data_IF_971798017515
#
_entry.id   IF_971798017515
#
_cell.length_a   1.000
_cell.length_b   1.000
_cell.length_c   1.000
_cell.angle_alpha   90.00
_cell.angle_beta   90.00
_cell.angle_gamma   90.00
#
_symmetry.space_group_name_H-M   'P 1'
#
loop_
_entity.id
_entity.type
_entity.pdbx_description
1 polymer ?
#
# COMPACT_ATOMS: atom_id res chain seq x y z
N UNK A 1 -18.55 -9.18 2.16
CA UNK A 1 -19.72 -8.13 2.48
C UNK A 1 -20.70 -8.46 1.34
N UNK A 2 -21.54 -8.40 1.54
CA UNK A 2 -23.02 -8.30 0.56
C UNK A 2 -23.82 -6.80 0.41
N UNK A 3 -23.91 -6.24 -0.06
CA UNK A 3 -25.02 -5.30 0.16
C UNK A 3 -26.34 -5.40 -0.77
N UNK A 4 -27.31 -4.97 0.81
CA UNK A 4 -28.65 -5.43 0.13
C UNK A 4 -29.39 -3.84 -0.40
N UNK A 5 -30.48 -4.07 -1.09
CA UNK A 5 -31.38 -3.17 -1.49
C UNK A 5 -31.42 -1.78 -0.72
N UNK A 6 -31.27 -1.94 0.74
CA UNK A 6 -31.38 -1.41 1.92
C UNK A 6 -30.09 -0.63 1.76
N UNK A 7 -29.34 -1.36 1.87
CA UNK A 7 -27.78 -0.39 1.76
C UNK A 7 -27.78 0.47 0.65
N UNK A 8 -28.01 0.08 -0.42
CA UNK A 8 -28.25 0.99 -1.80
C UNK A 8 -28.94 2.00 -1.65
N UNK A 9 -29.90 2.11 -0.57
CA UNK A 9 -30.80 3.21 -0.44
C UNK A 9 -30.19 4.73 0.57
N UNK A 10 -29.99 3.89 1.49
CA UNK A 10 -29.44 4.26 2.89
C UNK A 10 -28.00 4.36 3.40
N UNK A 11 -27.07 3.89 2.68
CA UNK A 11 -25.51 4.32 2.40
C UNK A 11 -24.96 2.74 2.89
N UNK A 12 -24.18 2.32 3.06
CA UNK A 12 -23.67 0.74 3.92
C UNK A 12 -22.57 1.21 5.04
N UNK A 13 -22.60 2.72 5.12
CA UNK A 13 -21.54 2.51 6.27
C UNK A 13 -22.39 1.47 7.84
N UNK A 14 -23.24 1.19 8.42
CA UNK A 14 -23.47 0.51 9.41
C UNK A 14 -23.33 -1.13 8.74
N UNK A 15 -23.36 -1.72 7.39
CA UNK A 15 -23.14 -2.70 7.24
C UNK A 15 -21.89 -2.56 7.28
N UNK A 16 -20.99 -1.89 6.86
CA UNK A 16 -19.18 -1.86 6.66
C UNK A 16 -19.04 -2.17 8.50
N UNK A 17 -19.75 -1.18 9.33
CA UNK A 17 -19.16 -1.28 10.50
C UNK A 17 -19.22 -2.19 11.62
N UNK A 18 -21.02 -3.17 10.86
CA UNK A 18 -20.63 -4.85 11.47
C UNK A 18 -20.11 -5.61 11.21
N UNK A 19 -19.88 -5.72 9.58
CA UNK A 19 -18.69 -6.56 9.06
C UNK A 19 -17.02 -6.58 9.45
N UNK A 20 -17.01 -5.08 9.90
CA UNK A 20 -15.35 -5.29 10.16
C UNK A 20 -15.74 -5.56 11.97
N UNK A 21 -16.41 -5.04 12.47
CA UNK A 21 -16.83 -6.17 14.07
C UNK A 21 -16.36 -7.68 13.72
N UNK A 22 -17.13 -8.50 13.13
CA UNK A 22 -16.75 -9.31 13.31
C UNK A 22 -15.08 -9.51 12.41
N UNK A 23 -14.59 -9.39 11.55
CA UNK A 23 -13.60 -9.12 10.89
C UNK A 23 -12.33 -9.22 12.38
N UNK A 24 -12.46 -7.71 13.02
CA UNK A 24 -12.05 -7.57 14.20
C UNK A 24 -11.61 -8.84 15.05
N UNK A 25 -12.99 -9.09 15.55
CA UNK A 25 -13.19 -9.97 16.29
C UNK A 25 -12.33 -11.40 15.96
N UNK A 26 -12.66 -12.17 14.82
CA UNK A 26 -12.39 -13.36 14.54
C UNK A 26 -10.72 -13.20 14.04
N UNK A 27 -10.10 -12.36 13.31
CA UNK A 27 -8.75 -12.62 13.06
C UNK A 27 -8.11 -11.65 13.43
N UNK A 28 -8.40 -10.83 14.21
CA UNK A 28 -7.11 -9.48 15.02
C UNK A 28 -6.52 -9.07 14.05
N UNK A 29 -6.47 -8.22 12.98
CA UNK A 29 -5.82 -7.41 11.99
C UNK A 29 -4.81 -6.57 12.54
N UNK A 30 -3.52 -6.32 12.19
CA UNK A 30 -2.99 -5.04 11.80
C UNK A 30 -2.89 -3.65 11.55
N UNK A 31 -3.61 -4.22 10.47
CA UNK A 31 -3.97 -3.04 9.73
C UNK A 31 -5.32 -3.42 8.56
N UNK A 32 -6.46 -3.03 8.30
CA UNK A 32 -7.19 -3.10 7.46
C UNK A 32 -7.00 -2.15 6.03
N UNK A 33 -7.65 -2.98 4.44
CA UNK A 33 -7.95 -2.32 3.93
C UNK A 33 -9.28 -1.82 3.34
N UNK A 34 -10.00 -0.96 3.47
CA UNK A 34 -11.55 -0.58 2.82
C UNK A 34 -11.22 -0.85 1.29
N UNK A 35 -11.43 -1.57 0.35
CA UNK A 35 -11.41 -1.70 -0.83
C UNK A 35 -13.29 -1.58 -1.37
N UNK A 36 -13.12 0.16 -2.09
CA UNK A 36 -14.86 0.31 -2.85
C UNK A 36 -14.59 -0.39 -4.15
N UNK A 37 -15.69 -0.65 -4.28
CA UNK A 37 -16.60 -0.69 -5.75
C UNK A 37 -17.55 -0.06 -6.03
N UNK A 38 -18.05 -0.69 -7.16
CA UNK A 38 -18.76 0.65 -8.39
C UNK A 38 -19.85 0.84 -7.24
N UNK A 39 -20.64 -0.01 -6.52
CA UNK A 39 -21.67 0.70 -5.61
C UNK A 39 -21.80 1.77 -4.64
N UNK A 40 -20.44 1.33 -3.47
CA UNK A 40 -20.63 2.67 -2.56
C UNK A 40 -19.82 4.15 -3.50
N UNK A 41 -19.05 3.53 -4.39
CA UNK A 41 -18.95 4.98 -5.20
C UNK A 41 -19.67 5.95 -5.73
N UNK A 42 -20.64 5.53 -6.35
CA UNK A 42 -21.73 5.61 -6.60
C UNK A 42 -22.79 6.45 -5.99
N UNK A 43 -23.26 5.85 -4.78
CA UNK A 43 -24.14 5.89 -4.00
C UNK A 43 -23.64 7.22 -2.69
N UNK A 44 -22.18 7.37 -3.11
CA UNK A 44 -21.55 8.41 -2.62
C UNK A 44 -21.44 8.86 -0.82
N UNK A 45 -21.26 6.84 -0.41
CA UNK A 45 -20.37 6.78 0.71
C UNK A 45 -19.62 7.30 1.28
N UNK A 46 -19.52 8.11 2.26
CA UNK A 46 -17.76 8.63 2.89
C UNK A 46 -17.11 7.59 3.27
N UNK A 47 -16.43 6.14 2.42
CA UNK A 47 -15.51 5.35 3.13
C UNK A 47 -14.03 6.04 3.61
N UNK A 48 -13.52 7.17 3.20
CA UNK A 48 -12.62 7.75 4.24
C UNK A 48 -13.33 8.04 5.59
N UNK A 49 -14.15 8.87 5.84
CA UNK A 49 -14.88 8.92 6.97
C UNK A 49 -15.21 8.05 8.02
N UNK A 50 -15.78 6.94 7.14
CA UNK A 50 -15.97 5.52 7.90
C UNK A 50 -14.46 4.94 8.04
N UNK A 51 -13.47 4.65 7.15
CA UNK A 51 -12.20 4.20 7.88
C UNK A 51 -11.48 5.16 8.55
N UNK A 52 -11.56 6.35 8.90
CA UNK A 52 -11.48 7.33 10.13
C UNK A 52 -11.41 6.74 11.84
N UNK A 53 -13.24 6.32 11.64
CA UNK A 53 -13.92 6.06 12.89
C UNK A 53 -13.85 5.12 12.96
N UNK A 54 -13.51 3.80 12.12
CA UNK A 54 -13.02 2.42 12.53
C UNK A 54 -11.45 2.46 12.89
N UNK A 55 -10.87 3.10 12.66
CA UNK A 55 -9.46 3.34 12.94
C UNK A 55 -8.90 3.87 14.38
N UNK A 56 -9.86 4.88 14.72
CA UNK A 56 -10.18 5.28 16.22
C UNK A 56 -10.75 4.43 16.82
N UNK A 57 -12.13 3.77 16.85
CA UNK A 57 -12.67 2.83 17.28
C UNK A 57 -11.54 1.48 17.76
N UNK A 58 -10.95 1.15 17.16
CA UNK A 58 -10.23 -0.07 17.22
C UNK A 58 -8.27 -0.20 17.76
N UNK A 59 -8.16 1.38 17.31
CA UNK A 59 -7.04 1.72 17.25
C UNK A 59 -5.88 0.41 16.43
N UNK A 60 -5.80 0.34 15.33
CA UNK A 60 -5.49 0.12 14.23
C UNK A 60 -5.69 0.73 12.65
N UNK A 61 -5.00 0.91 12.03
CA UNK A 61 -4.71 2.02 10.71
C UNK A 61 -5.60 0.74 9.74
N UNK A 62 -6.86 1.67 9.69
CA UNK A 62 -8.17 1.31 8.58
C UNK A 62 -8.00 2.85 7.40
N UNK A 63 -7.48 1.52 6.13
CA UNK A 63 -7.41 2.94 5.03
C UNK A 63 -8.39 2.58 3.96
N UNK A 64 -9.13 3.74 3.64
CA UNK A 64 -10.19 3.46 2.20
C UNK A 64 -9.23 3.57 0.73
N UNK A 65 -9.43 2.89 0.05
CA UNK A 65 -9.25 2.87 -1.21
C UNK A 65 -9.85 2.79 -2.49
N UNK A 66 -9.86 4.09 -2.52
CA UNK A 66 -10.65 4.36 -3.69
C UNK A 66 -10.10 3.33 -4.91
N UNK A 67 -11.07 2.55 -5.58
CA UNK A 67 -10.85 2.23 -7.26
C UNK A 67 -11.02 2.89 -8.15
N UNK A 68 -12.37 3.53 -7.85
CA UNK A 68 -12.96 4.28 -9.29
C UNK A 68 -13.08 3.82 -10.36
N UNK A 69 -13.58 2.34 -10.36
CA UNK A 69 -13.90 1.40 -11.55
C UNK A 69 -14.60 2.08 -12.56
N UNK A 70 -15.03 2.81 -12.61
CA UNK A 70 -16.02 3.39 -14.03
C UNK A 70 -15.04 4.84 -14.47
N UNK A 71 -13.90 4.98 -13.81
CA UNK A 71 -13.09 6.28 -14.34
C UNK A 71 -11.85 5.41 -14.85
N UNK A 72 -11.42 4.08 -14.83
CA UNK A 72 -10.52 3.21 -15.09
C UNK A 72 -10.91 2.31 -16.20
N UNK A 73 -9.60 2.14 -17.02
CA UNK A 73 -9.55 1.30 -18.35
C UNK A 73 -8.91 -0.24 -17.79
N UNK A 74 -8.25 -0.26 -16.50
CA UNK A 74 -7.94 -1.35 -15.96
C UNK A 74 -7.38 -1.34 -14.50
N UNK A 75 -6.76 -2.42 -14.10
CA UNK A 75 -6.68 -2.71 -12.82
C UNK A 75 -5.67 -1.72 -12.04
N UNK A 76 -4.44 -1.23 -12.94
CA UNK A 76 -3.07 -0.60 -12.47
C UNK A 76 -3.37 0.72 -11.29
N UNK A 77 -4.42 1.78 -11.63
CA UNK A 77 -5.01 2.97 -10.69
C UNK A 77 -5.25 2.31 -9.70
N UNK A 78 -5.83 1.07 -9.31
CA UNK A 78 -6.18 0.60 -8.06
C UNK A 78 -5.08 0.07 -7.18
N UNK A 79 -4.22 -0.80 -7.98
CA UNK A 79 -2.87 -1.18 -6.99
C UNK A 79 -1.89 -0.06 -6.76
N UNK A 80 -2.18 0.96 -7.69
CA UNK A 80 -1.28 2.51 -7.28
C UNK A 80 -1.41 2.91 -6.08
N UNK A 81 -3.14 3.04 -6.05
CA UNK A 81 -3.98 3.54 -4.75
C UNK A 81 -3.34 2.63 -3.91
N UNK A 82 -3.84 1.35 -3.73
CA UNK A 82 -3.52 0.60 -2.58
C UNK A 82 -2.16 0.46 -1.90
N UNK A 83 -1.05 0.49 -2.89
CA UNK A 83 0.18 0.53 -2.77
C UNK A 83 0.75 1.90 -1.54
N UNK A 84 -0.25 3.01 -2.13
CA UNK A 84 -0.07 4.38 -1.96
C UNK A 84 -0.55 4.62 -0.88
N UNK A 85 -1.51 3.93 -0.49
CA UNK A 85 -2.63 4.06 1.18
C UNK A 85 -1.20 3.00 1.93
N UNK A 86 -0.65 2.82 2.11
CA UNK A 86 0.67 2.27 3.21
C UNK A 86 1.10 3.50 3.20
N UNK A 87 1.31 4.70 2.83
CA UNK A 87 1.81 5.34 3.61
C UNK A 87 1.28 6.04 4.89
N UNK A 88 0.08 5.82 5.07
CA UNK A 88 -0.69 6.08 6.79
C UNK A 88 -0.04 5.34 7.29
N UNK A 89 0.62 4.43 6.73
CA UNK A 89 0.99 3.25 8.26
C UNK A 89 2.32 3.60 8.71
N UNK A 90 2.74 4.44 8.23
CA UNK A 90 4.34 4.47 7.85
C UNK A 90 4.46 5.56 9.21
N UNK A 91 5.70 5.52 9.47
CA UNK A 91 5.92 6.28 10.68
C UNK A 91 7.45 7.03 10.49
N UNK A 92 8.08 8.13 11.17
CA UNK A 92 9.23 8.84 11.08
C UNK A 92 9.94 7.57 11.93
N UNK A 93 11.33 7.54 11.01
CA UNK A 93 12.55 6.76 11.42
C UNK A 93 13.50 7.11 11.31
N UNK A 94 14.76 6.57 12.03
CA UNK A 94 16.07 6.72 11.57
C UNK A 94 16.55 5.98 10.88
N UNK A 95 17.54 6.96 10.55
CA UNK A 95 18.01 6.11 8.66
C UNK A 95 19.26 5.27 8.88
N UNK A 96 18.82 3.93 8.72
CA UNK A 96 19.80 2.59 9.27
C UNK A 96 20.65 1.95 8.24
N UNK A 97 20.59 3.08 6.59
CA UNK A 97 21.31 2.60 5.40
C UNK A 97 20.14 1.22 4.85
N UNK A 98 19.81 0.63 4.99
CA UNK A 98 18.65 -0.38 4.23
C UNK A 98 18.29 0.65 3.22
N UNK A 99 17.99 -0.45 2.09
CA UNK A 99 17.05 0.09 1.14
C UNK A 99 15.55 -0.67 0.92
N UNK A 100 14.67 0.21 0.56
CA UNK A 100 13.01 -0.65 0.40
C UNK A 100 13.44 -0.83 -1.13
N UNK A 101 12.27 -1.97 -1.84
CA UNK A 101 12.24 -2.43 -2.77
C UNK A 101 10.61 -1.80 -3.02
N UNK A 102 10.20 -1.53 -4.17
CA UNK A 102 8.88 -1.00 -4.73
C UNK A 102 8.65 -1.16 -6.02
N UNK A 103 6.99 -2.04 -5.98
CA UNK A 103 6.83 -2.05 -7.06
C UNK A 103 6.61 -4.04 -7.55
N UNK A 104 7.25 -4.72 -7.15
CA UNK A 104 7.43 -5.73 -7.63
C UNK A 104 6.01 -6.19 -6.70
N UNK A 105 5.16 -6.82 -8.24
CA UNK A 105 3.85 -7.24 -8.12
C UNK A 105 3.85 -8.90 -8.02
N UNK A 106 4.78 -9.82 -8.40
CA UNK A 106 4.65 -10.83 -8.40
C UNK A 106 5.62 -11.53 -7.69
N UNK A 107 5.47 -12.44 -6.43
CA UNK A 107 6.42 -13.02 -5.26
C UNK A 107 7.19 -11.98 -4.83
N UNK A 108 8.13 -12.59 -3.82
CA UNK A 108 8.77 -11.88 -3.42
C UNK A 108 10.50 -11.79 -4.48
N UNK A 109 11.41 -10.64 -4.03
CA UNK A 109 11.74 -10.28 -5.07
C UNK A 109 13.73 -10.95 -4.66
N UNK A 110 13.19 -12.22 -3.41
CA UNK A 110 14.57 -12.70 -2.74
C UNK A 110 15.63 -13.49 -4.34
N UNK A 111 14.54 -13.89 -5.34
CA UNK A 111 15.16 -15.26 -6.41
C UNK A 111 15.74 -13.81 -7.78
N UNK A 112 15.37 -12.35 -7.40
CA UNK A 112 15.60 -11.58 -8.78
C UNK A 112 17.65 -11.54 -8.34
N UNK A 113 17.88 -10.95 -9.79
CA UNK A 113 19.65 -10.25 -9.81
C UNK A 113 19.49 -9.22 -9.13
N UNK A 114 18.90 -8.09 -9.06
CA UNK A 114 18.96 -7.09 -8.14
C UNK A 114 18.86 -7.64 -6.80
N UNK A 115 17.95 -8.51 -6.36
CA UNK A 115 18.43 -8.61 -4.93
C UNK A 115 19.89 -9.34 -4.67
N UNK A 116 20.34 -10.22 -5.70
CA UNK A 116 21.48 -10.88 -5.21
C UNK A 116 22.56 -9.92 -5.43
N UNK A 117 22.47 -8.33 -6.26
CA UNK A 117 23.53 -7.72 -5.93
C UNK A 117 23.30 -6.72 -4.96
N UNK A 118 22.43 -6.58 -4.25
CA UNK A 118 22.31 -6.04 -3.04
C UNK A 118 22.97 -6.25 -2.64
N UNK A 119 22.46 -7.68 -1.87
CA UNK A 119 22.80 -8.73 -1.07
C UNK A 119 24.34 -9.08 -1.02
N UNK A 120 24.98 -9.09 -2.29
CA UNK A 120 26.39 -9.38 -2.18
C UNK A 120 27.27 -7.77 -2.03
N UNK A 121 26.96 -6.92 -2.34
CA UNK A 121 27.06 -5.91 -1.76
C UNK A 121 27.43 -5.18 -0.49
N UNK A 122 26.20 -6.50 0.26
CA UNK A 122 26.31 -5.80 1.78
C UNK A 122 24.72 -5.13 1.98
N UNK A 123 24.09 -4.92 1.17
CA UNK A 123 22.88 -3.99 1.38
C UNK A 123 21.72 -4.37 1.96
N UNK A 124 21.51 -4.08 3.09
CA UNK A 124 19.91 -4.95 3.84
C UNK A 124 18.93 -4.21 2.85
N UNK A 125 17.87 -5.36 2.81
CA UNK A 125 16.55 -5.12 2.13
C UNK A 125 16.01 -4.77 3.19
N UNK A 126 15.38 -3.71 3.68
CA UNK A 126 14.24 -3.03 4.40
C UNK A 126 12.78 -3.74 3.90
N UNK A 127 12.27 -2.75 3.33
CA UNK A 127 10.77 -3.34 2.84
C UNK A 127 10.66 -3.48 1.50
N UNK A 128 10.27 -4.29 1.35
CA UNK A 128 9.67 -5.23 -0.01
C UNK A 128 7.59 -4.95 -0.27
N UNK A 129 7.33 -3.47 -1.22
CA UNK A 129 5.97 -3.49 -1.44
C UNK A 129 5.56 -3.87 -2.50
N UNK A 130 4.50 -4.22 -3.03
CA UNK A 130 3.54 -5.12 -2.58
C UNK A 130 3.69 -6.63 -1.77
N UNK A 131 4.63 -6.87 -2.42
CA UNK A 131 4.49 -8.41 -2.26
C UNK A 131 5.83 -8.53 -1.02
N UNK A 132 6.02 -9.40 0.30
CA UNK A 132 6.26 -10.35 0.94
C UNK A 132 7.04 -8.85 2.06
N UNK A 133 6.15 -8.05 2.58
CA UNK A 133 6.63 -7.20 3.70
C UNK A 133 5.29 -7.35 4.74
N UNK A 134 5.66 -7.44 5.93
CA UNK A 134 4.34 -7.75 6.86
C UNK A 134 4.01 -5.52 7.59
N UNK A 135 3.27 -5.48 7.97
CA UNK A 135 3.00 -4.62 8.30
C UNK A 135 4.10 -3.74 9.42
N UNK A 136 4.30 -4.50 10.20
CA UNK A 136 5.68 -3.15 11.28
C UNK A 136 7.04 -3.19 9.74
N UNK A 137 7.15 -4.09 9.10
CA UNK A 137 7.94 -3.42 8.16
C UNK A 137 7.91 -2.25 6.88
N UNK A 138 6.45 -2.22 6.94
CA UNK A 138 5.50 -1.11 6.28
C UNK A 138 5.81 0.10 7.29
N UNK A 139 5.44 0.14 8.73
CA UNK A 139 5.83 1.28 9.66
C UNK A 139 7.06 1.83 9.20
N UNK A 140 8.22 0.63 9.24
CA UNK A 140 9.48 1.02 9.68
C UNK A 140 9.99 1.67 8.28
N UNK A 141 9.44 1.70 7.03
CA UNK A 141 9.54 1.74 5.86
C UNK A 141 10.33 2.79 5.91
N UNK A 142 10.12 4.04 6.22
CA UNK A 142 10.97 5.30 6.16
C UNK A 142 12.42 5.75 6.30
N UNK A 143 12.85 4.26 7.46
CA UNK A 143 14.21 4.12 8.13
C UNK A 143 15.52 3.88 6.81
N UNK A 144 14.87 3.36 5.60
CA UNK A 144 15.57 2.92 4.28
C UNK A 144 16.58 4.01 4.21
N UNK A 145 17.48 4.34 3.98
CA UNK A 145 18.17 4.96 2.85
C UNK A 145 17.80 5.95 1.42
N UNK A 146 17.13 4.85 0.64
CA UNK A 146 16.59 5.33 -0.46
C UNK A 146 15.85 3.51 -1.12
N UNK A 147 14.52 4.36 -1.96
CA UNK A 147 13.67 3.64 -2.13
C UNK A 147 13.75 3.08 -3.20
N UNK A 148 14.22 1.85 -4.12
CA UNK A 148 14.37 1.23 -5.63
C UNK A 148 12.89 1.20 -6.07
N UNK A 149 12.49 2.07 -7.28
CA UNK A 149 11.25 1.66 -7.43
C UNK A 149 11.48 0.93 -8.77
N UNK A 150 10.75 -0.43 -8.79
CA UNK A 150 11.03 -1.56 -9.91
C UNK A 150 9.79 -1.54 -10.70
N UNK A 151 8.82 -0.60 -10.59
CA UNK A 151 7.47 -0.96 -11.15
C UNK A 151 6.59 0.63 -10.70
N UNK A 152 5.87 1.90 -11.80
CA UNK A 152 5.46 2.79 -11.95
C UNK A 152 4.33 2.81 -11.34
N UNK A 153 3.70 1.77 -10.38
CA UNK A 153 2.47 1.75 -9.86
C UNK A 153 2.67 1.98 -8.47
N UNK A 154 4.66 2.33 -7.82
CA UNK A 154 4.91 2.44 -7.02
C UNK A 154 5.71 4.01 -6.26
N UNK A 155 5.46 4.50 -8.15
CA UNK A 155 5.91 6.08 -8.13
C UNK A 155 5.43 7.10 -7.18
N UNK A 156 4.02 6.90 -7.08
CA UNK A 156 3.36 7.87 -6.28
C UNK A 156 3.97 8.00 -4.82
N UNK A 157 3.81 6.42 -4.02
CA UNK A 157 4.33 6.32 -2.86
C UNK A 157 5.62 6.52 -2.69
N UNK A 158 5.98 6.37 -3.70
CA UNK A 158 8.16 6.66 -3.62
C UNK A 158 7.86 8.30 -3.55
N UNK A 159 7.43 9.40 -4.07
CA UNK A 159 7.30 10.51 -4.24
C UNK A 159 6.55 11.08 -3.46
N UNK A 160 5.88 10.45 -2.56
CA UNK A 160 5.38 11.11 -0.93
C UNK A 160 5.81 10.76 0.26
N UNK A 161 6.64 9.77 0.07
CA UNK A 161 7.38 9.27 0.97
C UNK A 161 8.87 10.23 0.80
N UNK A 162 9.46 10.86 -0.33
CA UNK A 162 10.49 11.66 -0.32
C UNK A 162 9.86 12.61 0.33
N UNK A 163 8.52 13.29 0.06
CA UNK A 163 8.12 14.51 1.05
C UNK A 163 7.67 14.25 2.37
N UNK A 164 7.58 13.37 2.61
CA UNK A 164 6.75 13.60 3.61
C UNK A 164 8.07 12.96 5.09
N UNK A 165 9.05 11.98 4.57
CA UNK A 165 10.03 11.63 5.27
C UNK A 165 11.56 11.97 4.96
N UNK A 166 11.76 12.27 3.96
CA UNK A 166 12.77 13.08 2.91
C UNK A 166 13.58 11.56 2.25
N UNK A 167 13.08 10.12 2.51
CA UNK A 167 13.55 9.15 1.52
C UNK A 167 13.64 8.90 0.43
N UNK A 168 14.75 9.39 -0.10
CA UNK A 168 14.57 9.94 -1.68
C UNK A 168 14.33 8.25 -2.27
N UNK A 169 14.11 7.95 -3.97
CA UNK A 169 13.96 7.27 -4.22
C UNK A 169 14.69 7.28 -6.13
N UNK A 170 15.15 6.24 -7.05
CA UNK A 170 15.45 5.67 -7.82
C UNK A 170 14.67 4.82 -8.43
N UNK A 171 14.27 5.33 -9.78
CA UNK A 171 13.38 4.24 -10.54
C UNK A 171 14.44 3.67 -11.46
N UNK A 172 14.39 1.99 -11.22
CA UNK A 172 15.07 0.89 -11.62
C UNK A 172 14.48 0.26 -12.84
N UNK A 173 14.51 0.88 -14.20
CA UNK A 173 14.25 0.88 -15.48
C UNK A 173 15.33 -0.47 -15.86
N UNK A 174 14.83 -1.89 -15.45
CA UNK A 174 15.94 -2.57 -16.77
C UNK A 174 15.66 -3.04 -18.04
N UNK A 175 14.96 -2.26 -19.02
CA UNK A 175 14.37 -2.43 -19.74
C UNK A 175 14.75 -1.36 -20.90
N UNK A 176 14.86 -0.20 -20.83
CA UNK A 176 15.60 1.03 -20.86
C UNK A 176 16.83 1.57 -21.29
N UNK A 177 17.61 0.99 -21.05
CA UNK A 177 18.67 1.03 -21.08
C UNK A 177 20.01 -0.03 -20.41
N UNK A 178 20.35 -0.77 -21.68
CA UNK A 178 20.87 -1.40 -22.20
C UNK A 178 22.13 -1.74 -21.11
N UNK A 179 22.81 -0.38 -21.28
CA UNK A 179 24.57 0.25 -21.09
C UNK A 179 24.48 0.08 -19.59
N UNK A 180 23.35 0.35 -18.63
CA UNK A 180 22.99 0.25 -17.43
C UNK A 180 23.19 -1.06 -16.68
N UNK A 181 22.80 -2.33 -17.43
CA UNK A 181 22.91 -3.77 -17.40
C UNK A 181 24.23 -4.12 -16.73
N UNK A 182 25.28 -3.62 -17.63
CA UNK A 182 26.72 -3.72 -17.89
C UNK A 182 27.22 -3.10 -16.35
#
# INVERSE_FOLDING_TARGET
MVLDAQNVTFGCAAKVEEAFDELAREYHPKAVFLVTTCIPELIGDDMDAIADGLSQQYDIPVMAVHTEHFKCDNHLPGLERTITACLDMMEPQEVDGSVNLLGQRMGRFDTTELCHVLKSAGVEIGMQLPCGCSVDEIRRGPRAKVNIVVNDIAMPLAKKMQRRFGTPYVFFDKYTDPDRIL
#
